data_IF_883772376919
#
_entry.id   IF_883772376919
#
_cell.length_a   1.000
_cell.length_b   1.000
_cell.length_c   1.000
_cell.angle_alpha   90.00
_cell.angle_beta   90.00
_cell.angle_gamma   90.00
#
_symmetry.space_group_name_H-M   'P 1'
#
loop_
_entity.id
_entity.type
_entity.pdbx_description
1 polymer ?
#
# COMPACT_ATOMS: atom_id res chain seq x y z
N UNK A 1 -12.94 -19.59 5.96
CA UNK A 1 -13.00 -18.15 6.75
C UNK A 1 -14.42 -17.76 6.99
N UNK A 2 -15.42 -17.73 7.83
CA UNK A 2 -16.48 -16.27 7.79
C UNK A 2 -15.79 -14.80 8.07
N UNK A 3 -15.49 -14.10 6.74
CA UNK A 3 -15.34 -12.62 7.35
C UNK A 3 -16.30 -11.86 7.67
N UNK A 4 -16.30 -10.73 8.36
CA UNK A 4 -17.42 -10.18 8.13
C UNK A 4 -17.32 -8.91 7.99
N UNK A 5 -18.08 -8.16 7.66
CA UNK A 5 -17.90 -7.25 6.13
C UNK A 5 -18.36 -6.29 6.91
N UNK A 6 -17.88 -4.91 6.75
CA UNK A 6 -18.29 -3.15 6.62
C UNK A 6 -18.45 -2.60 5.48
N UNK A 7 -19.82 -2.28 5.35
CA UNK A 7 -20.22 -1.68 3.88
C UNK A 7 -20.40 -0.43 4.37
N UNK A 8 -19.78 0.37 3.25
CA UNK A 8 -20.07 1.86 2.97
C UNK A 8 -21.20 2.40 1.73
N UNK A 9 -22.49 1.77 2.11
CA UNK A 9 -22.99 2.42 0.73
C UNK A 9 -23.47 4.17 0.99
N UNK A 10 -23.21 4.83 -0.03
CA UNK A 10 -22.94 6.19 -0.58
C UNK A 10 -23.71 6.54 -1.49
N UNK A 11 -24.19 8.10 -1.72
CA UNK A 11 -24.58 8.90 -2.92
C UNK A 11 -24.18 10.17 -2.70
N UNK A 12 -23.52 10.85 -3.38
CA UNK A 12 -23.05 12.35 -3.90
C UNK A 12 -23.86 12.90 -4.88
N UNK A 13 -24.14 14.04 -5.21
CA UNK A 13 -24.44 14.86 -5.82
C UNK A 13 -23.50 14.40 -7.63
N UNK A 14 -24.66 14.75 -8.41
CA UNK A 14 -24.20 14.07 -9.75
C UNK A 14 -22.67 15.03 -10.15
N UNK A 15 -22.48 16.44 -9.56
CA UNK A 15 -21.82 17.60 -9.87
C UNK A 15 -21.48 18.15 -8.64
N UNK A 16 -20.73 18.52 -8.53
CA UNK A 16 -19.14 18.45 -9.50
C UNK A 16 -18.76 16.71 -9.19
N UNK A 17 -18.36 16.32 -10.34
CA UNK A 17 -17.68 15.02 -10.28
C UNK A 17 -16.50 14.44 -9.15
N UNK A 18 -15.68 15.57 -8.68
CA UNK A 18 -14.54 15.74 -8.39
C UNK A 18 -14.63 14.99 -6.47
N UNK A 19 -16.07 15.53 -6.27
CA UNK A 19 -16.53 14.78 -5.03
C UNK A 19 -16.61 13.42 -4.52
N UNK A 20 -16.70 12.92 -6.33
CA UNK A 20 -17.17 11.60 -5.98
C UNK A 20 -15.67 10.54 -6.51
N UNK A 21 -14.76 11.49 -6.46
CA UNK A 21 -13.31 11.01 -7.26
C UNK A 21 -12.91 10.96 -6.12
N UNK A 22 -13.10 12.26 -4.95
CA UNK A 22 -12.46 12.39 -4.11
C UNK A 22 -12.82 11.39 -2.75
N UNK A 23 -13.99 10.84 -2.49
CA UNK A 23 -14.59 9.75 -2.04
C UNK A 23 -13.78 8.12 -2.22
N UNK A 24 -13.98 8.19 -3.38
CA UNK A 24 -13.35 6.92 -3.93
C UNK A 24 -12.00 6.76 -3.64
N UNK A 25 -11.20 7.83 -4.28
CA UNK A 25 -9.67 7.55 -3.78
C UNK A 25 -9.62 7.40 -1.81
N UNK A 26 -10.38 7.97 -1.09
CA UNK A 26 -9.87 7.68 0.42
C UNK A 26 -10.77 6.31 0.53
N UNK A 27 -11.35 5.60 0.17
CA UNK A 27 -11.74 4.30 0.12
C UNK A 27 -10.73 3.45 -0.43
N UNK A 28 -9.99 3.43 -1.34
CA UNK A 28 -8.71 3.03 -1.95
C UNK A 28 -8.45 2.94 -1.25
N UNK A 29 -7.77 4.02 -0.71
CA UNK A 29 -6.58 4.42 -0.02
C UNK A 29 -6.89 3.82 1.75
N UNK A 30 -8.14 3.59 1.85
CA UNK A 30 -8.08 2.63 3.23
C UNK A 30 -8.49 1.19 2.85
N UNK A 31 -8.05 0.63 1.70
CA UNK A 31 -8.28 -0.97 1.16
C UNK A 31 -9.14 -1.18 0.70
N UNK A 32 -10.26 -0.45 0.46
CA UNK A 32 -11.57 -0.48 0.17
C UNK A 32 -11.82 -1.75 -0.90
N UNK A 33 -12.45 -2.33 -1.21
CA UNK A 33 -13.12 -3.15 -2.32
C UNK A 33 -14.70 -2.32 -2.86
N UNK A 34 -14.90 -2.29 -3.87
CA UNK A 34 -16.25 -2.32 -4.66
C UNK A 34 -16.87 -3.59 -5.05
N UNK A 35 -18.42 -3.47 -4.78
CA UNK A 35 -19.15 -4.79 -4.57
C UNK A 35 -19.87 -4.24 -5.66
N UNK A 36 -20.18 -3.26 -5.62
CA UNK A 36 -21.26 -2.46 -6.73
C UNK A 36 -21.04 -1.03 -7.16
N UNK A 37 -21.39 -0.23 -7.63
CA UNK A 37 -21.32 0.99 -7.58
C UNK A 37 -21.99 1.72 -6.05
N UNK A 38 -21.02 2.60 -5.87
CA UNK A 38 -20.80 3.20 -4.03
C UNK A 38 -21.17 2.27 -3.52
N UNK A 39 -20.99 0.93 -3.07
CA UNK A 39 -20.81 0.26 -2.66
C UNK A 39 -19.36 -0.49 -2.09
N UNK A 40 -18.94 0.36 -1.08
CA UNK A 40 -17.46 0.02 -0.51
C UNK A 40 -17.39 -0.95 0.60
N UNK A 41 -16.48 -2.02 0.45
CA UNK A 41 -16.50 -3.45 1.63
C UNK A 41 -14.64 -3.28 2.08
N UNK A 42 -15.09 -3.52 3.63
CA UNK A 42 -13.60 -3.89 4.17
C UNK A 42 -13.87 -4.65 5.33
N UNK A 43 -13.11 -6.05 5.36
CA UNK A 43 -13.51 -6.81 6.23
C UNK A 43 -13.18 -5.62 7.87
N UNK A 44 -14.30 -6.78 8.52
CA UNK A 44 -14.61 -5.93 10.13
C UNK A 44 -13.53 -5.46 10.88
N UNK A 45 -12.94 -4.62 11.22
CA UNK A 45 -12.41 -4.18 12.22
C UNK A 45 -12.52 -2.61 12.54
N UNK A 46 -11.66 -2.80 13.90
CA UNK A 46 -12.25 -1.17 14.87
C UNK A 46 -11.42 0.05 14.18
N UNK A 47 -10.61 -0.12 13.05
CA UNK A 47 -9.62 0.92 12.34
C UNK A 47 -10.61 0.77 11.29
N UNK A 48 -11.43 -0.33 10.69
CA UNK A 48 -12.31 -0.18 9.20
C UNK A 48 -13.07 0.85 9.58
N UNK A 49 -13.89 0.43 11.16
CA UNK A 49 -15.05 1.12 11.28
C UNK A 49 -15.30 2.69 11.37
N UNK A 50 -14.12 2.62 12.32
CA UNK A 50 -13.68 4.55 12.62
C UNK A 50 -13.29 5.16 11.32
N UNK A 51 -12.92 4.23 9.90
CA UNK A 51 -12.52 5.05 8.76
C UNK A 51 -13.41 5.20 7.81
N UNK A 52 -14.55 4.41 8.30
CA UNK A 52 -15.50 3.87 7.34
C UNK A 52 -16.91 5.26 7.75
N UNK A 53 -17.08 5.54 9.42
CA UNK A 53 -17.93 5.99 10.14
C UNK A 53 -17.58 7.89 9.70
N UNK A 54 -16.13 8.21 10.05
CA UNK A 54 -15.89 9.02 9.19
C UNK A 54 -15.79 9.96 7.90
N UNK A 55 -15.78 8.72 7.24
CA UNK A 55 -16.29 9.04 5.51
C UNK A 55 -17.58 9.16 5.06
N UNK A 56 -18.35 8.89 5.72
CA UNK A 56 -20.13 8.87 6.11
C UNK A 56 -20.16 10.04 6.23
N UNK A 57 -19.76 9.97 7.33
CA UNK A 57 -20.00 11.69 8.05
C UNK A 57 -19.30 12.91 6.81
N UNK A 58 -18.39 12.42 6.53
CA UNK A 58 -17.84 13.54 5.34
C UNK A 58 -18.72 13.59 3.89
N UNK A 59 -19.15 12.18 3.20
CA UNK A 59 -20.58 12.34 2.71
C UNK A 59 -21.25 13.28 3.09
N UNK A 60 -21.98 13.36 3.95
CA UNK A 60 -22.93 13.75 4.42
C UNK A 60 -22.93 15.41 4.79
N UNK A 61 -21.65 15.97 5.16
CA UNK A 61 -20.91 17.16 5.01
C UNK A 61 -20.85 17.49 3.64
N UNK A 62 -20.77 16.79 2.32
CA UNK A 62 -20.99 17.02 1.04
C UNK A 62 -21.99 17.04 0.37
N UNK A 63 -23.19 17.67 1.15
CA UNK A 63 -24.38 17.18 0.67
C UNK A 63 -25.19 15.33 0.02
N UNK A 64 -24.15 14.54 0.27
CA UNK A 64 -24.82 13.11 0.12
C UNK A 64 -25.36 12.41 1.05
N UNK A 65 -25.60 11.23 0.93
CA UNK A 65 -26.13 10.67 1.99
C UNK A 65 -25.48 9.11 2.55
N UNK A 66 -25.10 8.33 2.83
CA UNK A 66 -24.51 7.06 3.62
C UNK A 66 -25.01 6.17 4.29
N UNK A 67 -24.76 4.78 4.24
CA UNK A 67 -25.31 3.81 5.13
C UNK A 67 -24.02 2.70 5.48
N UNK A 68 -23.70 3.07 7.03
CA UNK A 68 -23.01 2.18 7.56
C UNK A 68 -23.69 0.84 7.93
N UNK A 69 -23.07 -0.34 7.01
CA UNK A 69 -23.99 -1.64 7.59
C UNK A 69 -22.85 -2.54 7.89
N UNK A 70 -22.52 -3.29 9.07
CA UNK A 70 -22.12 -5.02 9.24
C UNK A 70 -23.27 -5.75 8.50
N UNK A 71 -22.33 -6.86 7.84
CA UNK A 71 -22.64 -7.56 6.41
C UNK A 71 -22.08 -8.89 7.04
N UNK A 72 -22.28 -9.91 6.75
CA UNK A 72 -21.97 -10.79 6.67
C UNK A 72 -22.29 -11.88 5.25
N UNK A 73 -21.36 -12.62 4.60
CA UNK A 73 -21.68 -12.90 3.26
C UNK A 73 -22.15 -14.34 3.21
N UNK A 74 -23.99 -14.49 2.90
CA UNK A 74 -24.56 -15.71 2.98
C UNK A 74 -24.17 -16.70 1.66
N UNK A 75 -23.73 -16.54 0.80
CA UNK A 75 -22.98 -17.13 -0.55
C UNK A 75 -21.72 -16.31 -1.16
N UNK A 76 -20.98 -16.57 -1.49
CA UNK A 76 -20.07 -16.35 -2.23
C UNK A 76 -18.77 -15.68 -1.70
N UNK A 77 -18.32 -15.86 -0.26
CA UNK A 77 -17.80 -15.44 0.91
C UNK A 77 -16.21 -15.61 -0.35
N UNK A 78 -15.90 -16.73 -0.37
CA UNK A 78 -14.27 -16.74 -1.35
C UNK A 78 -14.37 -15.85 -2.47
N UNK A 79 -15.69 -15.82 -3.11
CA UNK A 79 -15.30 -14.54 -4.68
C UNK A 79 -14.60 -12.60 -3.77
N UNK A 80 -15.47 -12.51 -2.82
CA UNK A 80 -15.48 -11.50 -1.79
C UNK A 80 -13.92 -11.16 -1.60
N UNK A 81 -13.57 -12.44 -0.80
CA UNK A 81 -12.26 -12.63 -0.46
C UNK A 81 -11.07 -12.66 -1.31
N UNK A 82 -11.43 -13.48 -2.56
CA UNK A 82 -10.32 -13.12 -3.56
C UNK A 82 -10.57 -11.56 -4.36
N UNK A 83 -11.46 -11.09 -4.10
CA UNK A 83 -11.58 -9.87 -4.85
C UNK A 83 -10.37 -8.75 -3.87
N UNK A 84 -10.95 -8.97 -2.71
CA UNK A 84 -10.03 -8.42 -1.66
C UNK A 84 -8.34 -8.58 -2.02
N UNK A 85 -7.82 -9.61 -1.77
CA UNK A 85 -6.75 -10.36 -1.79
C UNK A 85 -5.83 -10.12 -2.78
N UNK A 86 -6.97 -10.14 -4.39
CA UNK A 86 -6.31 -9.55 -5.39
C UNK A 86 -5.69 -7.95 -5.49
N UNK A 87 -6.60 -7.36 -4.72
CA UNK A 87 -6.49 -5.98 -4.84
C UNK A 87 -5.25 -5.49 -3.56
N UNK A 88 -4.77 -6.18 -3.08
CA UNK A 88 -3.78 -6.38 -2.06
C UNK A 88 -2.38 -6.98 -3.30
N UNK A 89 -2.62 -8.12 -4.04
CA UNK A 89 -1.70 -8.19 -4.51
C UNK A 89 -1.11 -8.02 -5.84
N UNK A 90 -2.13 -6.64 -6.34
CA UNK A 90 -1.94 -5.86 -7.23
C UNK A 90 -0.47 -4.73 -6.85
N UNK A 91 -0.86 -4.40 -5.03
CA UNK A 91 -0.15 -3.04 -4.72
C UNK A 91 1.34 -3.59 -4.69
N UNK A 92 1.03 -4.92 -4.06
CA UNK A 92 2.52 -5.92 -3.86
C UNK A 92 2.78 -5.71 -4.87
N UNK A 93 2.56 -6.25 -6.05
CA UNK A 93 3.07 -6.59 -7.07
C UNK A 93 4.04 -5.42 -7.82
N UNK A 94 3.41 -3.58 -7.71
CA UNK A 94 3.56 -2.68 -7.66
C UNK A 94 4.77 -2.15 -7.27
N UNK A 95 5.01 -2.59 -5.93
CA UNK A 95 6.13 -2.45 -4.51
C UNK A 95 7.40 -3.63 -5.33
N UNK A 96 6.90 -4.70 -5.73
CA UNK A 96 8.14 -6.21 -5.93
C UNK A 96 8.83 -5.01 -7.52
N UNK A 97 8.14 -4.70 -8.19
CA UNK A 97 8.73 -3.59 -9.27
C UNK A 97 9.64 -2.74 -9.18
N UNK A 98 9.50 -1.95 -8.33
CA UNK A 98 10.16 -1.15 -7.22
C UNK A 98 11.23 -1.38 -6.25
N UNK A 99 11.23 -2.27 -6.00
CA UNK A 99 12.66 -3.66 -5.18
C UNK A 99 12.91 -3.62 -6.57
N UNK A 100 12.61 -4.08 -7.58
CA UNK A 100 13.67 -4.27 -8.94
C UNK A 100 14.47 -3.07 -9.43
N UNK A 101 13.46 -2.31 -9.80
CA UNK A 101 14.24 -0.71 -10.36
C UNK A 101 15.21 -0.38 -9.24
N UNK A 102 15.14 -0.40 -7.59
CA UNK A 102 16.21 -0.28 -6.80
C UNK A 102 17.88 -0.79 -6.87
N UNK A 103 17.23 -2.16 -6.82
CA UNK A 103 18.99 -3.10 -7.33
C UNK A 103 19.41 -3.04 -8.68
N UNK A 104 18.33 -2.64 -9.46
CA UNK A 104 19.07 -2.47 -10.77
C UNK A 104 19.69 -0.87 -10.98
N UNK A 105 19.42 -0.05 -10.08
CA UNK A 105 19.81 1.48 -10.12
C UNK A 105 21.45 1.25 -9.16
N UNK A 106 21.27 0.33 -7.85
CA UNK A 106 22.22 0.42 -7.12
C UNK A 106 23.41 -0.82 -7.79
N UNK A 107 22.94 -1.78 -8.81
CA UNK A 107 24.21 -2.16 -9.59
C UNK A 107 24.35 -1.45 -10.67
N UNK A 108 24.09 -0.40 -10.90
CA UNK A 108 24.78 0.58 -12.48
C UNK A 108 25.46 1.42 -11.30
N UNK A 109 25.21 1.85 -10.21
CA UNK A 109 26.30 2.66 -9.53
C UNK A 109 27.06 2.27 -9.22
N UNK A 110 27.17 0.95 -8.49
CA UNK A 110 27.94 -0.01 -8.44
C UNK A 110 28.88 -0.57 -9.14
N UNK A 111 28.71 -0.92 -10.48
CA UNK A 111 29.46 -1.06 -11.74
C UNK A 111 30.12 0.19 -12.29
N UNK A 112 29.58 1.32 -11.94
CA UNK A 112 30.06 2.87 -12.02
C UNK A 112 31.30 3.38 -11.00
N UNK A 113 31.18 2.54 -10.00
CA UNK A 113 31.89 2.83 -8.60
C UNK A 113 31.57 4.14 -7.89
N UNK A 114 30.49 4.57 -8.25
CA UNK A 114 29.62 5.63 -8.19
C UNK A 114 29.98 5.43 -6.08
N UNK A 115 30.74 4.99 -5.46
CA UNK A 115 30.61 4.59 -4.00
C UNK A 115 30.68 6.37 -3.30
N UNK A 116 29.68 6.77 -3.41
CA UNK A 116 29.89 8.09 -2.32
C UNK A 116 28.62 8.63 -1.22
N UNK A 117 29.04 9.10 -0.48
CA UNK A 117 27.86 9.20 1.03
C UNK A 117 26.41 10.17 0.49
N UNK A 118 26.93 11.13 -1.09
CA UNK A 118 25.55 11.46 -1.80
C UNK A 118 24.03 10.13 -2.14
N UNK A 119 25.25 9.37 -3.27
CA UNK A 119 24.49 8.33 -3.58
C UNK A 119 24.13 7.68 -2.50
N UNK A 120 25.07 7.26 -1.48
CA UNK A 120 24.04 6.38 -0.03
C UNK A 120 23.22 6.91 0.59
N UNK A 121 22.80 8.08 0.45
CA UNK A 121 22.16 8.90 1.57
C UNK A 121 20.79 9.08 0.72
N UNK A 122 21.01 8.97 -1.26
CA UNK A 122 19.88 8.83 -2.05
C UNK A 122 19.09 7.91 -1.57
N UNK A 123 20.22 6.54 -2.01
CA UNK A 123 19.82 4.86 -1.89
C UNK A 123 18.51 4.86 -0.65
N UNK A 124 19.16 5.42 0.46
CA UNK A 124 18.42 4.94 2.00
C UNK A 124 17.58 5.80 1.99
N UNK A 125 17.32 7.43 1.60
CA UNK A 125 16.04 7.81 1.50
C UNK A 125 15.03 6.71 0.57
N UNK A 126 15.25 6.32 -0.31
CA UNK A 126 14.76 5.17 -1.34
C UNK A 126 14.39 4.05 -0.87
N UNK A 127 15.19 3.49 0.11
CA UNK A 127 14.79 2.09 0.72
C UNK A 127 13.48 2.49 1.78
N UNK A 128 13.99 3.74 2.48
CA UNK A 128 13.03 4.14 3.52
C UNK A 128 11.50 4.63 3.01
N UNK A 129 11.56 4.84 1.08
CA UNK A 129 10.14 4.84 0.59
C UNK A 129 9.25 3.77 0.45
N UNK A 130 10.28 2.61 0.39
CA UNK A 130 9.64 1.30 -0.05
C UNK A 130 9.01 0.70 1.31
N UNK A 131 9.95 0.69 2.52
CA UNK A 131 9.71 0.10 3.54
C UNK A 131 8.06 0.76 4.07
N UNK A 132 8.19 2.33 3.92
CA UNK A 132 6.85 3.12 4.35
C UNK A 132 5.74 2.62 3.77
N UNK A 133 6.04 2.09 2.31
CA UNK A 133 4.95 1.90 1.44
C UNK A 133 4.47 0.43 1.79
N UNK A 134 5.12 -0.46 1.85
CA UNK A 134 5.35 -1.86 2.26
C UNK A 134 4.01 -2.21 3.55
N UNK A 135 4.90 -1.12 4.77
CA UNK A 135 3.70 -1.00 5.68
C UNK A 135 2.53 -0.12 5.68
N UNK A 136 1.74 0.46 4.91
CA UNK A 136 1.04 0.78 4.22
C UNK A 136 0.16 0.03 3.97
N UNK A 137 0.25 -1.19 3.22
CA UNK A 137 -0.22 -2.28 2.23
C UNK A 137 -0.58 -3.26 3.25
N UNK A 138 1.05 -3.80 4.09
CA UNK A 138 0.76 -4.80 5.26
C UNK A 138 -0.53 -4.41 6.61
N UNK A 139 -0.64 -3.10 6.36
CA UNK A 139 -1.59 -2.59 7.28
C UNK A 139 -3.18 -2.86 7.05
N UNK A 140 -3.35 -2.87 5.73
CA UNK A 140 -4.68 -2.84 5.35
C UNK A 140 -5.02 -4.25 4.56
N UNK A 141 -3.62 -5.05 5.01
CA UNK A 141 -3.80 -6.85 3.81
C UNK A 141 -4.34 -7.61 5.48
N UNK A 142 -5.91 -7.33 5.90
CA UNK A 142 -5.99 -8.27 6.97
C UNK A 142 -6.43 -10.01 6.48
N UNK A 143 -6.44 -10.51 5.19
CA UNK A 143 -6.93 -11.34 4.93
C UNK A 143 -5.66 -12.33 4.32
N UNK A 144 -4.44 -12.26 4.58
CA UNK A 144 -3.02 -12.16 4.01
C UNK A 144 -2.92 -12.66 2.51
N UNK A 145 -2.81 -11.55 1.77
CA UNK A 145 -2.77 -11.90 0.43
C UNK A 145 -1.88 -12.28 -0.10
N UNK A 146 -1.66 -13.48 -0.89
CA UNK A 146 -0.25 -14.20 -1.79
C UNK A 146 1.04 -13.54 -1.35
N UNK A 147 0.87 -12.36 -1.94
CA UNK A 147 1.95 -11.77 -2.46
C UNK A 147 2.68 -11.04 -0.79
N UNK A 148 2.29 -10.94 -0.07
CA UNK A 148 3.18 -10.05 0.98
C UNK A 148 3.93 -10.58 2.00
N UNK A 149 4.32 -12.08 1.64
CA UNK A 149 5.76 -12.53 2.39
C UNK A 149 6.56 -11.69 1.36
N UNK A 150 6.32 -12.38 -0.47
CA UNK A 150 7.37 -12.21 -1.42
C UNK A 150 7.85 -10.74 -0.86
N UNK A 151 7.09 -9.83 -0.65
CA UNK A 151 6.97 -7.70 -0.78
C UNK A 151 7.87 -7.88 0.32
N UNK A 152 7.76 -8.78 1.52
CA UNK A 152 8.78 -8.42 2.67
C UNK A 152 10.21 -8.97 2.14
N UNK A 153 10.25 -10.54 1.69
CA UNK A 153 11.60 -10.78 1.19
C UNK A 153 12.12 -10.01 0.45
N UNK A 154 11.64 -9.22 -0.45
CA UNK A 154 12.11 -8.44 -1.38
C UNK A 154 12.52 -6.86 -1.34
N UNK A 155 11.94 -6.21 0.07
CA UNK A 155 12.68 -4.87 0.48
C UNK A 155 12.95 -5.17 1.67
N UNK A 156 13.60 -6.48 1.89
CA UNK A 156 14.88 -6.80 2.74
C UNK A 156 15.69 -6.90 2.43
N UNK A 157 15.80 -7.82 1.06
CA UNK A 157 16.89 -8.04 0.17
C UNK A 157 17.29 -6.41 -0.80
N UNK A 158 16.62 -5.52 -0.81
CA UNK A 158 17.42 -4.14 -1.15
C UNK A 158 17.57 -3.92 -0.16
N UNK A 159 17.44 -3.96 1.28
CA UNK A 159 17.71 -3.12 2.42
C UNK A 159 19.75 -4.21 2.70
N UNK A 160 19.81 -5.33 2.40
CA UNK A 160 20.67 -6.16 2.27
C UNK A 160 22.07 -5.61 1.44
N UNK A 161 21.41 -5.31 0.32
CA UNK A 161 22.10 -4.89 -0.81
C UNK A 161 22.47 -3.45 -0.84
N UNK A 162 21.81 -2.26 -0.10
CA UNK A 162 22.26 -1.01 0.37
C UNK A 162 23.81 -1.18 1.46
N UNK A 163 23.70 -2.24 2.43
CA UNK A 163 24.38 -2.19 3.23
C UNK A 163 25.89 -2.61 2.55
N UNK A 164 25.70 -3.47 1.60
CA UNK A 164 26.86 -3.75 0.78
C UNK A 164 27.73 -2.61 0.02
N UNK A 165 26.65 -1.61 -0.20
CA UNK A 165 27.04 -0.64 -1.03
C UNK A 165 27.39 0.45 0.04
N UNK A 166 27.16 0.47 1.01
CA UNK A 166 27.60 1.41 1.96
C UNK A 166 29.19 0.69 2.60
N UNK A 167 29.21 -0.66 2.83
CA UNK A 167 30.22 -0.81 3.47
C UNK A 167 31.62 -0.64 2.16
N UNK A 168 31.41 -0.49 0.81
CA UNK A 168 32.24 0.00 -0.57
C UNK A 168 32.09 1.55 -0.04
N UNK A 169 31.66 2.85 0.26
CA UNK A 169 31.39 3.84 0.01
C UNK A 169 32.30 4.07 1.71
N UNK A 170 32.05 3.60 2.69
CA UNK A 170 33.07 3.19 3.56
C UNK A 170 34.51 3.48 3.62
N UNK A 171 34.85 2.09 2.62
CA UNK A 171 36.07 1.79 2.35
C UNK A 171 37.08 2.69 1.70
N UNK A 172 35.88 3.28 0.28
CA UNK A 172 36.45 4.26 -0.12
C UNK A 172 37.40 5.52 0.17
N UNK A 173 36.38 5.96 1.36
CA UNK A 173 36.86 7.52 2.34
C UNK A 173 37.74 7.04 3.34
N UNK A 174 37.94 6.10 3.71
CA UNK A 174 38.94 5.37 4.51
C UNK A 174 40.63 5.76 3.49
N UNK A 175 40.23 5.21 2.19
CA UNK A 175 41.20 5.09 1.44
C UNK A 175 41.84 6.52 0.53
N UNK A 176 40.68 7.56 0.57
CA UNK A 176 40.92 8.62 0.05
C UNK A 176 41.34 9.71 1.02
N UNK A 177 42.16 9.25 2.76
CA UNK A 177 42.48 10.41 3.71
C UNK A 177 43.91 9.58 4.14
N UNK A 178 44.49 9.15 3.19
CA UNK A 178 46.17 8.22 3.14
C UNK A 178 46.58 9.35 2.00
#
# INVERSE_FOLDING_TARGET
MNANWLLLIYRLPSEPSRLRAMVWRRLKAAGAIYLANSVAALPESPWAERTMRKLRAEVEGLGGSGQLLRAETLVGVEQIVAEFNAARDAEYAELLGKCADFHAELEKETKAEKFTYPELEENEEDLAKLRAWLDKISARDTLEALCGGQAREAVEACAEALNEFAEHVYAAELDGTS
#
